data_IF_196309337076
#
_entry.id   IF_196309337076
#
_cell.length_a   1.000
_cell.length_b   1.000
_cell.length_c   1.000
_cell.angle_alpha   90.00
_cell.angle_beta   90.00
_cell.angle_gamma   90.00
#
_symmetry.space_group_name_H-M   'P 1'
#
loop_
_entity.id
_entity.type
_entity.pdbx_description
1 polymer ?
#
# COMPACT_ATOMS: atom_id res chain seq x y z
N UNK A 1 -1.08 8.17 -12.41
CA UNK A 1 -1.10 9.69 -11.98
C UNK A 1 -2.45 9.60 -11.10
N UNK A 2 -3.78 9.61 -11.82
CA UNK A 2 -5.39 9.85 -10.73
C UNK A 2 -5.11 9.37 -9.67
N UNK A 3 -4.81 7.86 -9.28
CA UNK A 3 -4.37 7.46 -7.78
C UNK A 3 -3.59 7.94 -6.79
N UNK A 4 -2.12 8.49 -7.35
CA UNK A 4 -2.06 9.31 -6.02
C UNK A 4 -2.64 10.79 -6.01
N UNK A 5 -3.17 11.44 -7.31
CA UNK A 5 -4.02 12.66 -6.81
C UNK A 5 -5.02 12.34 -5.77
N UNK A 6 -5.67 11.86 -6.25
CA UNK A 6 -7.05 11.34 -5.62
C UNK A 6 -6.45 10.76 -3.98
N UNK A 7 -5.52 10.48 -3.40
CA UNK A 7 -5.20 9.81 -2.25
C UNK A 7 -4.59 11.20 -1.32
N UNK A 8 -4.09 12.01 -2.34
CA UNK A 8 -3.54 13.35 -1.98
C UNK A 8 -4.49 14.31 -1.37
N UNK A 9 -5.42 14.50 -2.15
CA UNK A 9 -6.47 15.05 -1.87
C UNK A 9 -6.95 14.83 -0.82
N UNK A 10 -7.48 13.76 -0.76
CA UNK A 10 -8.64 12.80 0.58
C UNK A 10 -7.54 13.59 1.63
N UNK A 11 -6.02 12.25 1.95
CA UNK A 11 -5.63 12.62 3.20
C UNK A 11 -5.26 14.17 3.63
N UNK A 12 -5.19 14.64 2.55
CA UNK A 12 -4.94 16.40 3.13
C UNK A 12 -5.81 16.89 3.64
N UNK A 13 -7.24 16.79 3.26
CA UNK A 13 -8.21 17.31 3.69
C UNK A 13 -8.38 16.80 5.27
N UNK A 14 -7.88 15.53 5.30
CA UNK A 14 -7.93 14.74 6.84
C UNK A 14 -6.93 15.69 7.89
N UNK A 15 -5.92 16.67 7.05
CA UNK A 15 -4.54 17.44 7.85
C UNK A 15 -3.41 16.62 7.55
N UNK A 16 -3.14 15.57 7.03
CA UNK A 16 -2.39 15.05 6.85
C UNK A 16 -1.21 15.50 5.56
N UNK A 17 0.21 15.59 6.11
CA UNK A 17 1.17 16.02 5.13
C UNK A 17 1.08 14.95 3.80
N UNK A 18 1.01 15.34 2.94
CA UNK A 18 1.23 14.21 1.91
C UNK A 18 2.33 14.30 0.91
N UNK A 19 2.95 13.23 0.39
CA UNK A 19 3.93 13.46 -0.87
C UNK A 19 3.56 11.92 -1.41
N UNK A 20 3.56 12.44 -2.59
CA UNK A 20 3.78 10.93 -3.75
C UNK A 20 4.97 10.65 -4.50
N UNK A 21 5.10 9.26 -4.75
CA UNK A 21 6.39 9.06 -5.80
C UNK A 21 5.94 8.29 -6.44
N UNK A 22 6.97 8.46 -7.92
CA UNK A 22 6.12 7.55 -8.62
C UNK A 22 7.27 6.24 -9.33
N UNK A 23 8.11 6.78 -8.75
CA UNK A 23 9.21 5.72 -8.99
C UNK A 23 9.74 5.32 -7.47
N UNK A 24 10.94 3.96 -7.41
CA UNK A 24 11.36 3.86 -6.17
C UNK A 24 12.24 4.58 -5.54
N UNK A 25 13.32 5.18 -6.20
CA UNK A 25 14.02 6.30 -5.92
C UNK A 25 13.35 7.70 -5.23
N UNK A 26 12.57 8.32 -5.55
CA UNK A 26 11.63 9.19 -4.89
C UNK A 26 11.02 8.81 -4.13
N UNK A 27 10.36 7.35 -3.64
CA UNK A 27 10.08 6.96 -3.05
C UNK A 27 10.40 6.69 -1.23
N UNK A 28 12.12 5.92 -1.82
CA UNK A 28 13.04 6.23 -0.87
C UNK A 28 13.62 7.75 -0.28
N UNK A 29 13.71 8.44 -1.13
CA UNK A 29 13.99 10.11 -0.49
C UNK A 29 12.86 10.30 0.37
N UNK A 30 11.36 10.34 -0.08
CA UNK A 30 10.59 10.63 0.89
C UNK A 30 10.44 9.46 2.05
N UNK A 31 10.87 8.82 2.05
CA UNK A 31 10.30 7.60 2.98
C UNK A 31 11.02 8.13 4.72
N UNK A 32 11.95 8.85 3.89
CA UNK A 32 12.79 9.53 5.79
C UNK A 32 12.35 10.42 6.27
N UNK A 33 11.37 11.11 5.77
CA UNK A 33 10.34 12.01 6.82
C UNK A 33 8.90 11.45 6.90
N UNK A 34 8.58 10.52 5.88
CA UNK A 34 6.94 10.08 6.20
C UNK A 34 6.59 9.53 7.76
N UNK A 35 5.48 8.92 7.94
CA UNK A 35 5.22 8.25 9.21
C UNK A 35 4.22 6.84 8.63
N UNK A 36 4.44 7.35 7.88
CA UNK A 36 3.50 5.83 6.88
C UNK A 36 3.54 5.64 5.46
N UNK A 37 3.98 5.07 4.76
CA UNK A 37 4.01 4.88 3.34
C UNK A 37 2.83 3.86 2.89
N UNK A 38 2.48 4.40 1.90
CA UNK A 38 1.13 3.71 1.12
C UNK A 38 1.91 2.85 -0.02
N UNK A 39 2.12 2.16 -0.35
CA UNK A 39 2.48 1.41 -1.62
C UNK A 39 1.66 0.86 -2.56
N UNK A 40 1.45 1.03 -3.84
CA UNK A 40 0.92 -0.47 -5.30
C UNK A 40 1.66 -1.40 -5.57
N UNK A 41 1.65 -2.62 -5.07
CA UNK A 41 2.22 -3.79 -5.83
C UNK A 41 1.96 -3.97 -6.76
N UNK A 42 1.72 -3.37 -7.63
CA UNK A 42 1.10 -2.89 -9.20
C UNK A 42 1.51 -1.18 -10.01
N UNK A 43 2.52 -1.77 -9.63
CA UNK A 43 3.25 0.22 -10.25
C UNK A 43 3.53 0.09 -11.62
N UNK A 44 2.59 -0.23 -12.39
CA UNK A 44 2.64 -0.73 -13.50
C UNK A 44 4.04 -1.52 -13.86
N UNK A 45 5.33 -0.60 -14.69
CA UNK A 45 6.54 -1.15 -14.88
C UNK A 45 7.20 -1.53 -13.85
N UNK A 46 7.37 -1.04 -12.56
CA UNK A 46 7.98 -1.49 -11.09
C UNK A 46 7.20 -2.66 -10.23
N UNK A 47 7.76 -3.37 -9.64
CA UNK A 47 7.41 -4.45 -8.75
C UNK A 47 7.37 -3.29 -7.38
N UNK A 48 6.49 -3.08 -6.57
CA UNK A 48 5.94 -2.74 -5.64
C UNK A 48 6.95 -3.15 -4.39
N UNK A 49 7.00 -4.50 -4.43
CA UNK A 49 7.57 -5.56 -3.49
C UNK A 49 8.95 -4.89 -3.11
N UNK A 50 9.22 -4.91 -4.61
CA UNK A 50 11.42 -4.27 -4.55
C UNK A 50 11.37 -2.76 -3.98
N UNK A 51 10.26 -1.44 -3.94
CA UNK A 51 10.25 -1.00 -3.35
C UNK A 51 10.31 -0.75 -2.00
N UNK A 52 8.90 -1.73 -1.64
CA UNK A 52 8.96 -2.15 -0.01
C UNK A 52 10.34 -2.75 0.92
N UNK A 53 11.04 -3.54 -0.30
CA UNK A 53 12.16 -3.60 0.49
C UNK A 53 13.30 -2.80 0.69
N UNK A 54 13.19 -2.03 -0.36
CA UNK A 54 14.09 -0.56 -0.31
C UNK A 54 13.64 0.14 0.76
N UNK A 55 12.84 0.31 0.79
CA UNK A 55 11.97 1.02 1.82
C UNK A 55 12.27 0.47 3.72
N UNK A 56 12.35 -1.03 3.33
CA UNK A 56 12.53 -1.51 5.34
C UNK A 56 13.93 -1.22 5.09
N UNK A 57 14.85 -1.27 4.19
CA UNK A 57 16.41 -1.44 4.19
C UNK A 57 16.67 0.12 4.72
N UNK A 58 16.16 1.12 3.90
CA UNK A 58 16.78 2.32 5.04
C UNK A 58 15.67 2.95 5.92
N UNK A 59 14.49 2.38 6.23
CA UNK A 59 13.53 2.78 7.47
C UNK A 59 13.44 2.04 7.77
N UNK A 60 13.61 1.07 8.64
CA UNK A 60 12.72 -0.67 9.23
C UNK A 60 11.63 -0.56 10.18
N UNK A 61 11.60 1.01 10.61
CA UNK A 61 10.34 1.09 11.50
C UNK A 61 9.17 1.78 10.44
N UNK A 62 9.49 2.37 9.13
CA UNK A 62 8.46 2.87 8.75
C UNK A 62 7.28 1.56 8.42
N UNK A 63 6.33 2.19 8.70
CA UNK A 63 4.55 1.88 8.61
C UNK A 63 4.04 1.32 6.90
N UNK A 64 4.24 0.74 6.86
CA UNK A 64 3.89 0.55 5.47
C UNK A 64 2.30 0.00 5.11
N UNK A 65 1.20 0.59 4.10
CA UNK A 65 -0.16 0.44 3.80
C UNK A 65 0.20 -0.26 2.63
N UNK A 66 -0.01 -1.25 2.00
CA UNK A 66 -0.03 -1.95 0.88
C UNK A 66 -2.01 -1.75 0.02
N UNK A 67 -1.71 -0.80 -1.22
CA UNK A 67 -2.89 -0.70 -1.96
C UNK A 67 -3.25 -1.51 -2.77
N UNK A 68 -3.07 -3.25 -3.36
CA UNK A 68 -3.47 -3.41 -4.23
C UNK A 68 -5.04 -3.90 -5.11
N UNK A 69 -5.28 -3.83 -6.25
CA UNK A 69 -6.65 -3.72 -6.83
C UNK A 69 -6.29 -5.71 -6.98
N UNK A 70 -5.75 -6.22 -6.84
CA UNK A 70 -5.60 -8.02 -7.21
C UNK A 70 -4.90 -8.76 -5.81
N UNK A 71 -5.21 -8.75 -4.81
CA UNK A 71 -4.81 -9.38 -3.50
C UNK A 71 -4.10 -10.66 -4.02
N UNK A 72 -3.21 -11.29 -4.23
CA UNK A 72 -3.01 -12.92 -4.38
C UNK A 72 -2.38 -12.68 -2.95
N UNK A 73 -2.51 -14.89 -2.65
CA UNK A 73 -1.75 -14.96 -1.30
C UNK A 73 -0.62 -14.98 -1.32
N UNK A 74 0.14 -15.18 -2.25
CA UNK A 74 1.85 -14.93 -2.04
C UNK A 74 2.29 -13.48 -2.19
N UNK A 75 1.63 -12.15 -2.34
CA UNK A 75 2.26 -10.93 -2.35
C UNK A 75 1.42 -10.83 -0.82
N UNK A 76 0.35 -11.03 -0.35
CA UNK A 76 0.53 -10.84 1.16
C UNK A 76 1.07 -11.72 2.04
N UNK A 77 1.57 -13.22 1.67
CA UNK A 77 2.73 -13.28 2.28
C UNK A 77 3.79 -12.83 1.86
N UNK A 78 4.40 -12.31 0.86
CA UNK A 78 6.01 -11.43 0.83
C UNK A 78 5.69 -10.50 1.41
N UNK A 79 4.77 -9.63 1.31
CA UNK A 79 4.73 -8.39 2.01
C UNK A 79 4.62 -8.32 3.80
N UNK A 80 4.17 -9.72 4.32
CA UNK A 80 4.08 -9.98 5.88
C UNK A 80 5.52 -10.68 5.90
N UNK A 81 6.35 -11.20 5.26
CA UNK A 81 7.76 -11.88 5.71
C UNK A 81 8.57 -10.69 5.58
N UNK A 82 8.13 -9.88 5.20
CA UNK A 82 8.83 -8.88 4.54
C UNK A 82 9.11 -7.21 6.05
N UNK A 83 7.91 -7.85 6.42
CA UNK A 83 7.61 -6.90 8.02
C UNK A 83 7.01 -7.58 9.09
N UNK A 84 8.41 -7.69 10.11
CA UNK A 84 8.24 -8.57 11.49
C UNK A 84 7.00 -8.27 11.92
N UNK A 85 6.05 -9.09 11.40
CA UNK A 85 4.78 -9.48 12.16
C UNK A 85 3.66 -8.66 12.11
N UNK A 86 3.80 -7.66 11.31
CA UNK A 86 2.69 -6.72 11.42
C UNK A 86 2.13 -6.44 9.83
N UNK A 87 0.87 -7.24 9.32
CA UNK A 87 -0.21 -6.65 8.55
C UNK A 87 -1.54 -6.88 9.01
N UNK A 88 -2.05 -6.12 9.84
CA UNK A 88 -3.84 -6.11 9.15
C UNK A 88 -4.38 -4.65 9.05
N UNK A 89 -4.95 -4.63 7.76
CA UNK A 89 -6.84 -4.77 7.97
C UNK A 89 -7.40 -4.73 6.41
N UNK A 90 -8.31 -5.70 6.49
CA UNK A 90 -9.14 -6.18 5.66
C UNK A 90 -8.42 -6.22 3.99
N UNK A 91 -7.85 -7.21 3.57
CA UNK A 91 -8.30 -7.92 2.06
C UNK A 91 -9.77 -7.99 1.88
N UNK A 92 -10.66 -7.26 1.22
CA UNK A 92 -11.53 -7.71 0.15
C UNK A 92 -12.72 -8.37 1.51
N UNK A 93 -13.30 -7.66 1.83
CA UNK A 93 -15.04 -8.10 2.28
C UNK A 93 -15.78 -8.05 1.12
N UNK A 94 -15.11 -9.44 -0.08
CA UNK A 94 -16.25 -9.66 -0.90
C UNK A 94 -17.29 -10.50 -0.30
N UNK A 95 -18.33 -9.83 0.00
CA UNK A 95 -19.57 -10.69 0.69
C UNK A 95 -20.34 -11.24 -0.89
N UNK A 96 -20.27 -12.44 -1.59
CA UNK A 96 -21.30 -12.68 -2.41
C UNK A 96 -22.30 -12.81 -1.61
N UNK A 97 -23.45 -11.41 -2.77
CA UNK A 97 -24.87 -10.93 -1.77
C UNK A 97 -25.45 -12.83 -1.55
N UNK A 98 -25.97 -13.21 -0.30
CA UNK A 98 -26.90 -14.70 -0.18
C UNK A 98 -27.96 -13.85 -1.01
N UNK A 99 -28.60 -14.48 -2.24
CA UNK A 99 -29.75 -14.10 -2.96
C UNK A 99 -30.59 -14.76 -1.63
N UNK A 100 -31.84 -13.85 -1.02
CA UNK A 100 -32.97 -14.42 -0.54
C UNK A 100 -33.61 -14.82 -1.16
N UNK A 101 -34.52 -15.49 -0.84
CA UNK A 101 -35.12 -16.42 -1.96
C UNK A 101 -36.26 -15.76 -2.49
N UNK A 102 -36.57 -16.66 -4.14
CA UNK A 102 -37.58 -16.02 -4.50
C UNK A 102 -38.98 -16.73 -3.38
N UNK A 103 -40.16 -16.30 -3.12
CA UNK A 103 -41.06 -16.63 -2.90
C UNK A 103 -41.84 -17.86 -3.52
#
# INVERSE_FOLDING_TARGET
>A
MAICEALTAFLAEQGHQVRYATNGDGAVAQALHADLAICDLRLGSENGLDVIERLRRVRPELKILVLTAYPSIDALQTATNLGDGRVPLEAARHQPTRRTGCA
#
